data_IF_980920703681
#
_entry.id   IF_980920703681
#
_cell.length_a   1.000
_cell.length_b   1.000
_cell.length_c   1.000
_cell.angle_alpha   90.00
_cell.angle_beta   90.00
_cell.angle_gamma   90.00
#
_symmetry.space_group_name_H-M   'P 1'
#
loop_
_entity.id
_entity.type
_entity.pdbx_description
1 polymer ?
#
# COMPACT_ATOMS: atom_id res chain seq x y z
N UNK A 1 3.97 11.13 -43.56
CA UNK A 1 2.94 12.18 -43.52
C UNK A 1 1.56 11.00 -43.77
N UNK A 2 0.80 10.61 -42.68
CA UNK A 2 -0.32 9.88 -42.56
C UNK A 2 -1.01 9.68 -41.43
N UNK A 3 -2.19 9.30 -41.38
CA UNK A 3 -2.96 9.07 -40.10
C UNK A 3 -3.18 7.44 -39.78
N UNK A 4 -3.14 7.36 -38.57
CA UNK A 4 -3.10 5.74 -38.27
C UNK A 4 -4.84 5.81 -38.20
N UNK A 5 -5.11 4.32 -38.18
CA UNK A 5 -6.70 4.37 -37.77
C UNK A 5 -6.85 2.90 -37.14
N UNK A 6 -7.98 2.86 -36.23
CA UNK A 6 -7.90 1.81 -35.26
C UNK A 6 -6.73 1.82 -34.08
N UNK A 7 -6.18 2.41 -33.82
CA UNK A 7 -4.68 2.31 -32.57
C UNK A 7 -5.75 2.02 -31.63
N UNK A 8 -5.12 0.45 -31.16
CA UNK A 8 -5.41 0.11 -30.01
C UNK A 8 -3.64 0.22 -29.48
N UNK A 9 -3.61 0.84 -28.19
CA UNK A 9 -2.66 0.32 -27.01
C UNK A 9 -3.08 0.08 -26.15
N UNK A 10 -2.54 -1.66 -26.22
CA UNK A 10 -2.60 -2.18 -24.68
C UNK A 10 -1.20 -2.38 -23.61
N UNK A 11 -1.74 -2.09 -22.61
CA UNK A 11 -0.56 -1.74 -21.32
C UNK A 11 -1.38 -2.77 -19.82
N UNK A 12 -0.43 -3.63 -19.64
CA UNK A 12 -0.96 -4.86 -18.84
C UNK A 12 0.89 -4.62 -17.77
N UNK A 13 0.25 -4.90 -16.86
CA UNK A 13 1.26 -4.83 -15.32
C UNK A 13 1.22 -6.43 -15.08
N UNK A 14 2.64 -7.12 -15.26
CA UNK A 14 3.39 -8.63 -14.53
C UNK A 14 3.27 -8.41 -13.58
N UNK A 15 3.38 -9.63 -12.88
CA UNK A 15 3.79 -9.64 -11.41
C UNK A 15 2.44 -9.85 -10.67
N UNK A 16 2.70 -9.86 -9.12
CA UNK A 16 2.16 -10.50 -8.30
C UNK A 16 1.73 -9.20 -7.25
N UNK A 17 2.27 -8.19 -7.41
CA UNK A 17 2.24 -7.37 -6.18
C UNK A 17 1.08 -5.83 -6.49
N UNK A 18 1.27 -5.77 -7.78
CA UNK A 18 0.48 -4.35 -8.65
C UNK A 18 -0.27 -4.98 -9.32
N UNK A 19 -1.82 -4.06 -9.03
CA UNK A 19 -2.98 -4.35 -10.10
C UNK A 19 -3.22 -2.98 -10.04
N UNK A 20 -3.89 -3.09 -11.66
CA UNK A 20 -4.54 -2.47 -12.02
C UNK A 20 -5.70 -1.17 -11.46
N UNK A 21 -5.76 -0.32 -11.02
CA UNK A 21 -6.38 0.39 -10.19
C UNK A 21 -8.31 1.07 -11.47
N UNK A 22 -8.05 0.49 -12.89
CA UNK A 22 -9.05 0.61 -13.55
C UNK A 22 -9.54 2.26 -13.77
N UNK A 23 -8.37 3.10 -13.89
CA UNK A 23 -8.93 4.62 -13.31
C UNK A 23 -8.17 5.17 -14.57
N UNK A 24 -7.69 4.73 -15.82
CA UNK A 24 -7.05 5.29 -17.02
C UNK A 24 -7.63 6.44 -17.57
N UNK A 25 -7.01 7.26 -17.59
CA UNK A 25 -7.64 8.54 -18.51
C UNK A 25 -6.83 8.82 -19.56
N UNK A 26 -6.87 9.82 -20.43
CA UNK A 26 -6.39 9.96 -21.67
C UNK A 26 -6.34 12.00 -22.00
N UNK A 27 -5.11 12.04 -21.87
CA UNK A 27 -5.50 13.97 -22.51
C UNK A 27 -4.23 14.23 -24.14
N UNK A 28 -5.02 14.49 -25.12
CA UNK A 28 -6.39 14.68 -25.26
C UNK A 28 -7.17 13.61 -25.47
N UNK A 29 -8.50 13.54 -25.26
CA UNK A 29 -9.60 12.25 -24.56
C UNK A 29 -10.18 12.07 -26.20
N UNK A 30 -9.26 11.32 -27.18
CA UNK A 30 -9.31 10.97 -28.43
C UNK A 30 -10.14 9.87 -28.27
N UNK A 31 -10.10 8.79 -27.58
CA UNK A 31 -10.83 7.18 -27.54
C UNK A 31 -11.24 6.78 -26.73
N UNK A 32 -11.62 5.71 -26.08
CA UNK A 32 -12.44 4.78 -25.12
C UNK A 32 -11.50 3.99 -24.62
N UNK A 33 -11.75 3.12 -23.28
CA UNK A 33 -10.99 2.05 -23.29
C UNK A 33 -12.03 1.01 -23.65
N UNK A 34 -11.54 0.01 -24.15
CA UNK A 34 -11.74 -1.30 -24.55
C UNK A 34 -13.35 -1.89 -23.33
N UNK A 35 -14.24 -2.56 -24.04
CA UNK A 35 -15.49 -2.97 -23.52
C UNK A 35 -14.72 -4.36 -23.03
N UNK A 36 -13.81 -5.21 -23.84
CA UNK A 36 -12.90 -6.52 -23.61
C UNK A 36 -12.08 -6.63 -22.65
N UNK A 37 -12.05 -6.64 -21.37
CA UNK A 37 -11.11 -6.48 -20.10
C UNK A 37 -9.80 -7.32 -20.51
N UNK A 38 -8.97 -7.07 -20.38
CA UNK A 38 -7.46 -7.56 -20.14
C UNK A 38 -7.24 -7.67 -18.65
N UNK A 39 -6.60 -9.13 -18.53
CA UNK A 39 -6.07 -8.94 -17.11
C UNK A 39 -4.99 -8.09 -16.64
N UNK A 40 -5.56 -7.59 -15.57
CA UNK A 40 -4.20 -6.17 -15.11
C UNK A 40 -3.49 -5.25 -15.71
N UNK A 41 -4.52 -5.03 -16.71
CA UNK A 41 -4.30 -3.76 -17.40
C UNK A 41 -5.51 -3.23 -18.47
N UNK A 42 -5.20 -2.26 -19.62
CA UNK A 42 -6.32 -2.31 -20.27
C UNK A 42 -5.94 -2.09 -21.69
N UNK A 43 -6.77 -1.92 -22.44
CA UNK A 43 -7.14 -1.87 -23.79
C UNK A 43 -7.71 -0.41 -24.17
N UNK A 44 -6.94 0.76 -24.61
CA UNK A 44 -7.31 2.13 -25.27
C UNK A 44 -7.52 2.09 -26.72
N UNK A 45 -8.63 2.66 -26.62
CA UNK A 45 -8.42 2.30 -28.47
C UNK A 45 -9.20 3.95 -29.35
N UNK A 46 -8.17 3.83 -29.50
CA UNK A 46 -8.23 5.62 -30.36
C UNK A 46 -8.87 5.40 -32.08
N UNK A 47 -9.89 5.68 -32.67
CA UNK A 47 -10.33 5.42 -33.67
C UNK A 47 -9.37 6.12 -34.91
N UNK A 48 -8.52 7.00 -34.61
CA UNK A 48 -7.90 8.29 -35.95
C UNK A 48 -7.16 8.80 -34.56
N UNK A 49 -5.66 8.86 -35.17
CA UNK A 49 -4.35 9.47 -34.94
C UNK A 49 -3.72 9.86 -36.34
N UNK A 50 -3.63 11.10 -35.74
CA UNK A 50 -2.98 12.07 -37.02
C UNK A 50 -1.35 11.97 -36.64
N UNK A 51 -0.78 12.30 -37.83
CA UNK A 51 0.58 12.71 -37.72
C UNK A 51 1.30 13.70 -37.06
N UNK A 52 1.92 13.07 -36.53
CA UNK A 52 2.44 14.27 -35.34
C UNK A 52 1.77 14.44 -33.93
N UNK A 53 0.37 13.94 -33.78
CA UNK A 53 -0.38 13.92 -32.52
C UNK A 53 0.52 12.90 -31.39
N UNK A 54 -0.11 13.28 -30.06
CA UNK A 54 0.75 12.68 -29.13
C UNK A 54 -0.40 13.03 -27.65
N UNK A 55 -0.91 11.62 -27.58
CA UNK A 55 -1.74 11.16 -26.81
C UNK A 55 -1.03 10.83 -25.10
N UNK A 56 -1.51 11.09 -24.13
CA UNK A 56 -0.73 10.45 -22.79
C UNK A 56 -1.68 9.90 -22.23
N UNK A 57 -1.71 8.81 -21.87
CA UNK A 57 -2.40 8.28 -20.73
C UNK A 57 -2.06 7.98 -19.64
N UNK A 58 -2.83 8.53 -18.65
CA UNK A 58 -2.37 8.05 -17.21
C UNK A 58 -3.24 7.79 -16.59
N UNK A 59 -2.57 6.61 -15.83
CA UNK A 59 -3.75 5.65 -15.08
C UNK A 59 -2.53 5.24 -13.18
N UNK A 60 -3.41 4.77 -12.44
CA UNK A 60 -2.69 3.93 -11.39
C UNK A 60 -2.76 2.49 -11.22
N UNK A 61 -1.80 2.18 -10.53
CA UNK A 61 -1.80 0.72 -10.08
C UNK A 61 -1.74 0.37 -8.57
N UNK A 62 -2.89 0.14 -8.14
CA UNK A 62 -2.72 -0.53 -6.22
C UNK A 62 -1.80 -1.69 -5.77
N UNK A 63 -1.20 -1.94 -4.46
CA UNK A 63 -0.83 -2.71 -4.10
C UNK A 63 -1.53 -3.78 -3.72
N UNK A 64 -1.48 -4.90 -4.20
CA UNK A 64 -2.08 -6.02 -3.91
C UNK A 64 -1.23 -6.40 -2.64
N UNK A 65 -2.23 -5.76 -1.60
CA UNK A 65 -1.31 -6.65 0.11
C UNK A 65 -1.96 -8.04 0.88
N UNK A 66 -2.89 -8.74 -0.29
CA UNK A 66 -2.92 -9.96 -0.22
C UNK A 66 -2.21 -10.65 -0.31
N UNK A 67 -1.43 -10.36 -1.20
CA UNK A 67 0.11 -11.06 -2.07
C UNK A 67 1.28 -11.23 -1.01
N UNK A 68 0.89 -10.15 0.06
CA UNK A 68 1.98 -9.72 1.13
C UNK A 68 2.58 -10.75 1.89
N UNK A 69 3.79 -11.47 2.09
CA UNK A 69 4.43 -12.78 3.68
C UNK A 69 3.13 -12.18 4.96
N UNK A 70 3.33 -13.16 5.29
CA UNK A 70 2.23 -12.91 6.90
C UNK A 70 2.99 -12.15 7.54
N UNK A 71 3.19 -11.16 8.37
CA UNK A 71 4.11 -10.66 8.70
C UNK A 71 5.71 -10.39 8.48
N UNK A 72 5.43 -9.83 7.46
CA UNK A 72 6.55 -8.80 6.67
C UNK A 72 6.91 -7.39 7.01
N UNK A 73 7.81 -6.97 7.55
CA UNK A 73 8.03 -5.70 7.81
C UNK A 73 8.34 -4.38 6.96
N UNK A 74 9.16 -4.93 6.03
CA UNK A 74 8.79 -4.56 4.81
C UNK A 74 9.09 -5.00 3.60
N UNK A 75 8.67 -4.66 2.67
CA UNK A 75 8.56 -5.49 0.87
C UNK A 75 9.18 -4.89 0.08
N UNK A 76 9.84 -5.50 -1.01
CA UNK A 76 9.90 -5.31 -2.38
C UNK A 76 8.88 -5.60 -3.51
N UNK A 77 8.76 -4.37 -4.46
CA UNK A 77 8.33 -5.13 -5.73
C UNK A 77 9.11 -5.69 -6.64
N UNK A 78 9.10 -6.78 -6.28
CA UNK A 78 10.24 -7.93 -7.50
C UNK A 78 9.48 -8.17 -8.40
N UNK A 79 9.57 -8.47 -9.43
CA UNK A 79 9.56 -9.24 -10.42
C UNK A 79 8.19 -8.52 -11.25
N UNK A 80 8.17 -7.45 -10.98
CA UNK A 80 6.55 -6.35 -11.61
C UNK A 80 7.27 -5.58 -12.85
N UNK A 81 6.23 -6.02 -13.91
CA UNK A 81 7.10 -5.65 -14.93
C UNK A 81 5.63 -4.76 -15.65
N UNK A 82 6.13 -3.85 -15.89
CA UNK A 82 4.79 -2.72 -16.57
C UNK A 82 5.55 -2.82 -18.56
N UNK A 83 4.14 -3.32 -19.63
CA UNK A 83 4.27 -3.59 -20.83
C UNK A 83 3.36 -2.79 -21.09
N UNK A 84 3.87 -1.81 -22.54
CA UNK A 84 3.14 -1.00 -23.68
C UNK A 84 3.20 -1.51 -24.90
N UNK A 85 2.21 -1.92 -25.35
CA UNK A 85 2.34 -2.06 -26.83
C UNK A 85 1.22 -0.86 -27.86
N UNK A 86 1.79 -0.66 -28.45
CA UNK A 86 0.82 0.13 -29.66
C UNK A 86 0.31 -0.67 -30.63
N UNK A 87 -0.61 -0.22 -31.35
CA UNK A 87 -0.82 -1.30 -32.90
C UNK A 87 -1.83 -0.37 -33.26
N UNK A 88 -2.11 0.20 -34.73
CA UNK A 88 -3.35 0.64 -35.74
C UNK A 88 -3.05 -0.07 -37.21
N UNK A 89 -3.68 0.43 -38.23
CA UNK A 89 -3.92 -0.38 -39.45
C UNK A 89 -2.24 -0.14 -40.08
N UNK A 90 -1.75 0.98 -40.36
CA UNK A 90 -1.26 1.30 -40.92
C UNK A 90 0.45 1.39 -40.28
N UNK A 91 0.42 0.65 -39.18
CA UNK A 91 1.82 0.61 -38.16
C UNK A 91 2.31 -0.60 -38.13
N UNK A 92 3.68 -0.81 -39.33
CA UNK A 92 3.84 -1.94 -39.65
C UNK A 92 4.50 -3.12 -38.58
N UNK A 93 4.30 -2.28 -37.27
CA UNK A 93 4.90 -2.72 -36.26
C UNK A 93 4.49 -2.23 -34.93
N UNK A 94 4.02 -3.27 -34.14
CA UNK A 94 3.72 -2.61 -32.60
C UNK A 94 5.21 -2.12 -32.00
N UNK A 95 4.92 -0.75 -31.35
CA UNK A 95 6.40 -0.46 -30.81
C UNK A 95 6.13 -0.76 -28.88
N UNK A 96 6.59 -1.79 -28.66
CA UNK A 96 6.94 -2.49 -27.33
C UNK A 96 7.84 -1.35 -26.45
N UNK A 97 7.30 -1.22 -25.29
CA UNK A 97 7.99 -0.54 -24.26
C UNK A 97 7.66 -1.47 -23.29
N UNK A 98 8.85 -1.12 -22.54
CA UNK A 98 8.52 -1.87 -20.55
C UNK A 98 9.10 -1.26 -19.59
N UNK A 99 8.91 -1.26 -18.21
CA UNK A 99 9.60 -0.66 -17.36
C UNK A 99 9.42 -1.96 -15.87
N UNK A 100 10.74 -2.05 -15.76
CA UNK A 100 10.35 -3.00 -14.17
C UNK A 100 10.66 -2.15 -13.20
N UNK A 101 10.01 -2.38 -12.54
CA UNK A 101 9.55 -1.76 -11.62
C UNK A 101 10.34 -2.89 -9.93
N UNK A 102 11.51 -3.54 -10.17
CA UNK A 102 12.19 -4.26 -8.95
C UNK A 102 13.06 -3.50 -8.51
N UNK A 103 13.32 -3.79 -7.19
CA UNK A 103 13.98 -3.36 -6.48
C UNK A 103 13.05 -2.04 -5.48
N UNK A 104 11.98 -1.61 -5.80
CA UNK A 104 11.60 -0.17 -5.32
C UNK A 104 11.02 -0.86 -3.80
N UNK A 105 11.53 -0.41 -2.33
CA UNK A 105 11.22 -0.59 -1.29
C UNK A 105 9.83 0.19 -0.63
N UNK A 106 8.80 -0.88 -0.50
CA UNK A 106 7.26 -0.31 -0.28
C UNK A 106 7.25 -0.09 1.36
N UNK A 107 7.33 0.81 1.98
CA UNK A 107 6.88 1.12 3.29
C UNK A 107 7.02 0.18 4.60
N UNK A 108 7.88 0.42 6.05
CA UNK A 108 8.38 0.10 6.96
C UNK A 108 6.30 0.11 7.48
N UNK A 109 5.62 -0.79 7.81
CA UNK A 109 4.22 -0.84 7.89
C UNK A 109 4.51 -0.88 9.79
N UNK A 110 5.24 -0.75 10.04
CA UNK A 110 5.53 -0.49 11.41
C UNK A 110 6.84 -0.31 12.18
N UNK A 111 6.97 0.68 12.96
CA UNK A 111 7.96 0.78 13.91
C UNK A 111 8.10 0.80 15.28
N UNK A 112 9.12 0.32 15.94
CA UNK A 112 8.96 -0.12 17.43
C UNK A 112 9.99 0.78 18.06
N UNK A 113 10.25 1.48 18.48
CA UNK A 113 11.51 2.29 19.69
C UNK A 113 11.26 2.17 21.08
N UNK A 114 12.09 2.25 21.84
CA UNK A 114 11.54 2.23 23.64
C UNK A 114 12.53 2.82 24.18
N UNK A 115 12.53 3.16 25.77
CA UNK A 115 13.45 3.26 26.36
C UNK A 115 13.20 3.13 27.89
N UNK A 116 14.04 2.08 28.27
CA UNK A 116 13.59 1.86 29.74
C UNK A 116 14.52 2.80 30.48
N UNK A 117 13.33 2.97 31.78
CA UNK A 117 13.84 4.15 32.57
C UNK A 117 14.86 3.28 34.00
N UNK A 118 14.96 4.06 34.44
CA UNK A 118 15.86 3.56 36.12
C UNK A 118 15.15 2.92 36.99
N UNK A 119 15.50 1.82 37.73
CA UNK A 119 14.94 0.98 38.25
C UNK A 119 14.75 2.09 39.61
N UNK A 120 13.50 1.86 39.76
CA UNK A 120 13.28 2.20 41.35
C UNK A 120 12.51 1.52 42.19
N UNK A 121 12.19 1.47 43.53
CA UNK A 121 11.68 0.59 44.47
C UNK A 121 11.56 -0.73 43.86
N UNK A 122 12.82 -1.45 43.49
CA UNK A 122 12.73 -2.49 42.79
C UNK A 122 11.98 -2.64 41.36
N UNK A 123 11.47 -1.84 40.55
CA UNK A 123 10.39 -1.49 39.66
C UNK A 123 11.13 -1.06 38.43
N UNK A 124 11.09 -1.37 37.07
CA UNK A 124 11.18 -0.27 35.53
C UNK A 124 10.09 -0.12 35.14
N UNK A 125 9.97 0.61 34.70
CA UNK A 125 9.09 1.34 33.63
C UNK A 125 10.56 1.50 32.50
N UNK A 126 9.15 0.94 31.40
CA UNK A 126 9.49 1.29 30.03
C UNK A 126 8.63 1.81 29.48
N UNK A 127 9.22 3.10 28.45
CA UNK A 127 8.08 3.41 27.44
C UNK A 127 8.29 3.19 25.68
N UNK A 128 7.41 2.58 25.35
CA UNK A 128 7.47 2.50 23.60
C UNK A 128 6.97 2.83 23.09
N UNK A 129 7.13 3.22 22.60
CA UNK A 129 6.86 3.95 20.92
C UNK A 129 6.27 3.14 19.60
N UNK A 130 5.27 3.04 19.23
CA UNK A 130 5.25 2.15 17.79
C UNK A 130 4.12 2.83 17.03
N UNK A 131 5.09 3.14 15.99
CA UNK A 131 4.52 3.56 14.72
C UNK A 131 4.02 3.07 13.58
N UNK A 132 2.42 2.92 13.30
CA UNK A 132 2.08 1.96 12.43
C UNK A 132 1.32 3.18 10.86
N UNK A 133 1.51 2.55 10.19
CA UNK A 133 1.59 3.60 8.73
C UNK A 133 1.97 4.73 8.62
N UNK A 134 3.51 4.55 8.79
CA UNK A 134 4.19 6.41 9.04
C UNK A 134 3.95 6.71 7.38
N UNK A 135 4.15 6.06 6.39
CA UNK A 135 4.08 6.75 4.91
C UNK A 135 2.52 6.50 4.49
N UNK A 136 1.46 6.52 5.45
CA UNK A 136 0.01 6.75 4.88
C UNK A 136 -0.92 6.05 3.75
N UNK A 137 0.18 4.52 4.04
CA UNK A 137 -0.59 3.80 3.23
C UNK A 137 -1.67 3.17 3.56
N UNK A 138 -3.19 2.81 2.44
CA UNK A 138 -4.44 2.36 3.19
C UNK A 138 -4.63 1.56 3.67
N UNK A 139 -3.95 0.39 3.68
CA UNK A 139 -4.11 -1.15 4.26
C UNK A 139 -4.07 -0.95 5.65
N UNK A 140 -4.30 -0.25 6.40
CA UNK A 140 -3.89 -0.73 7.75
C UNK A 140 -5.32 -0.83 8.54
N UNK A 141 -6.46 -0.10 7.77
CA UNK A 141 -7.78 0.06 8.45
C UNK A 141 -7.90 -1.52 9.03
N UNK A 142 -8.64 -1.40 10.46
CA UNK A 142 -8.77 -3.07 10.76
C UNK A 142 -8.17 -3.85 10.87
N UNK A 143 -6.59 -3.54 10.94
CA UNK A 143 -5.51 -4.26 11.25
C UNK A 143 -5.41 -4.18 12.61
N UNK A 144 -4.51 -5.16 13.12
CA UNK A 144 -4.67 -5.85 14.50
C UNK A 144 -2.73 -5.50 15.03
N UNK A 145 -3.13 -4.34 15.90
CA UNK A 145 -1.65 -4.21 16.38
C UNK A 145 -0.89 -5.44 17.59
N UNK A 146 0.03 -6.08 17.49
CA UNK A 146 0.15 -6.97 18.54
C UNK A 146 1.22 -6.76 18.90
N UNK A 147 1.59 -6.55 20.24
CA UNK A 147 2.73 -6.60 21.08
C UNK A 147 3.11 -7.42 22.22
N UNK A 148 4.40 -8.58 21.86
CA UNK A 148 4.69 -9.09 22.86
C UNK A 148 6.00 -9.00 23.63
N UNK A 149 5.67 -9.41 24.90
CA UNK A 149 7.24 -8.62 25.76
C UNK A 149 7.96 -9.86 26.06
N UNK A 150 8.87 -10.12 25.69
CA UNK A 150 9.78 -11.00 25.63
C UNK A 150 10.75 -10.54 26.69
N UNK A 151 11.48 -11.58 27.62
CA UNK A 151 12.70 -10.98 28.68
C UNK A 151 13.18 -12.02 28.50
N UNK A 152 15.08 -12.44 28.34
CA UNK A 152 15.28 -13.47 27.99
C UNK A 152 14.81 -14.56 27.11
N UNK A 153 13.98 -13.85 26.13
CA UNK A 153 13.01 -14.72 25.29
C UNK A 153 11.85 -15.88 25.87
N UNK A 154 12.11 -15.25 26.84
CA UNK A 154 10.15 -15.97 27.87
C UNK A 154 9.60 -14.84 27.68
N UNK A 155 8.59 -15.06 28.01
CA UNK A 155 7.17 -14.14 28.30
C UNK A 155 7.44 -13.98 29.63
N UNK A 156 7.44 -12.48 29.87
CA UNK A 156 7.43 -11.83 31.30
C UNK A 156 6.16 -12.61 32.50
N UNK A 157 6.36 -13.39 33.37
CA UNK A 157 5.29 -13.64 34.57
C UNK A 157 4.52 -12.97 34.56
N UNK A 158 5.16 -11.69 34.70
CA UNK A 158 4.15 -10.66 35.84
C UNK A 158 4.53 -9.36 35.08
N UNK A 159 2.98 -9.14 33.65
CA UNK A 159 2.73 -8.48 33.20
C UNK A 159 1.65 -7.43 33.56
N UNK A 160 2.06 -6.43 34.04
CA UNK A 160 0.77 -5.65 35.14
C UNK A 160 0.17 -4.48 34.06
N UNK A 161 0.22 -4.45 32.93
CA UNK A 161 -0.29 -3.54 32.08
C UNK A 161 0.26 -1.77 32.04
N UNK A 162 0.98 -1.18 31.73
CA UNK A 162 0.44 0.05 31.69
C UNK A 162 -0.31 0.71 30.63
N UNK A 163 -0.36 2.05 30.71
CA UNK A 163 -1.57 2.58 29.72
C UNK A 163 -1.63 2.71 28.26
N UNK A 164 -1.78 2.70 27.32
CA UNK A 164 -1.71 2.79 26.01
C UNK A 164 -2.29 4.26 25.19
N UNK A 165 -1.80 4.91 25.16
CA UNK A 165 -2.16 6.11 24.21
C UNK A 165 -2.11 6.13 23.09
N UNK A 166 -3.06 6.29 21.61
CA UNK A 166 -2.57 6.18 20.60
C UNK A 166 -3.18 7.39 20.53
N UNK A 167 -2.10 8.36 19.08
CA UNK A 167 -2.16 9.37 18.81
C UNK A 167 -2.25 9.50 16.94
N UNK A 168 -3.38 9.56 16.52
CA UNK A 168 -3.82 9.67 15.02
C UNK A 168 -3.59 10.51 14.33
N UNK A 169 -3.10 10.96 13.06
CA UNK A 169 -2.36 11.67 12.62
C UNK A 169 -2.95 11.24 10.95
N UNK A 170 -3.10 12.82 10.21
CA UNK A 170 -3.68 12.47 8.95
C UNK A 170 -2.45 12.33 7.72
N UNK A 171 -2.70 12.27 6.61
CA UNK A 171 -1.66 12.01 5.42
C UNK A 171 -0.94 13.40 5.59
N UNK A 172 -0.66 14.57 6.19
CA UNK A 172 -0.20 15.33 5.70
C UNK A 172 0.94 15.46 7.62
N UNK A 173 0.46 14.63 8.18
CA UNK A 173 1.68 14.73 9.35
C UNK A 173 0.94 15.39 10.93
N UNK A 174 -0.32 15.86 10.35
CA UNK A 174 -1.22 16.88 11.37
C UNK A 174 -1.80 16.01 12.46
N UNK A 175 -1.55 15.95 13.64
CA UNK A 175 -2.08 15.09 14.89
C UNK A 175 -3.83 15.53 14.38
N UNK A 176 -4.79 14.89 14.02
CA UNK A 176 -6.39 14.82 14.67
C UNK A 176 -7.16 13.72 15.23
N UNK A 177 -6.49 13.36 16.08
CA UNK A 177 -7.15 12.41 16.78
C UNK A 177 -5.98 12.18 18.53
N UNK A 178 -6.64 11.72 19.76
CA UNK A 178 -5.78 10.50 20.81
C UNK A 178 -6.79 10.13 21.54
N UNK A 179 -6.87 8.65 21.20
CA UNK A 179 -7.17 7.43 21.76
C UNK A 179 -6.61 7.24 23.17
N UNK A 180 -7.13 7.05 24.62
CA UNK A 180 -6.87 6.19 25.46
C UNK A 180 -7.51 5.25 25.83
N UNK A 181 -7.14 4.10 25.05
CA UNK A 181 -8.08 2.98 25.19
C UNK A 181 -7.64 1.96 26.85
N UNK A 182 -8.57 1.54 27.26
CA UNK A 182 -8.63 1.22 28.27
C UNK A 182 -8.41 -0.71 28.15
N UNK A 183 -7.45 -1.10 29.11
CA UNK A 183 -7.64 -3.02 29.41
C UNK A 183 -9.41 -3.42 29.68
N UNK A 184 -9.42 -4.16 28.21
CA UNK A 184 -10.90 -5.01 28.15
C UNK A 184 -11.27 -4.02 27.40
N UNK A 185 -11.05 -2.91 27.02
CA UNK A 185 -12.50 -2.21 26.24
C UNK A 185 -11.38 -1.62 25.09
N UNK A 186 -10.74 -1.70 23.78
CA UNK A 186 -10.32 -1.48 22.84
C UNK A 186 -8.80 -2.28 22.77
N UNK A 187 -7.97 -2.61 23.85
CA UNK A 187 -7.33 -3.36 24.23
C UNK A 187 -7.08 -4.65 24.87
N UNK A 188 -6.88 -5.46 24.28
CA UNK A 188 -6.94 -7.33 24.98
C UNK A 188 -5.78 -7.65 25.27
N UNK A 189 -5.26 -7.86 26.89
CA UNK A 189 -4.78 -8.67 27.32
C UNK A 189 -4.10 -9.98 26.45
N UNK A 190 -3.07 -10.76 26.72
CA UNK A 190 -2.66 -11.71 26.16
C UNK A 190 -1.70 -11.83 27.72
N UNK A 191 -1.07 -13.10 27.26
CA UNK A 191 -0.20 -13.79 28.82
C UNK A 191 0.96 -13.30 28.37
N UNK A 192 1.24 -12.56 27.51
CA UNK A 192 2.97 -12.19 27.06
C UNK A 192 2.81 -10.66 26.64
N UNK A 193 1.47 -10.16 26.59
CA UNK A 193 1.80 -9.02 25.90
C UNK A 193 0.05 -7.96 25.73
N UNK A 194 0.10 -7.49 24.75
CA UNK A 194 -1.55 -6.98 24.18
C UNK A 194 -1.76 -6.96 22.98
N UNK A 195 -3.11 -7.05 22.36
CA UNK A 195 -3.44 -6.71 21.26
C UNK A 195 -4.69 -5.32 21.16
N UNK A 196 -4.46 -4.46 19.85
CA UNK A 196 -4.98 -3.69 19.72
C UNK A 196 -5.92 -3.50 18.51
N UNK A 197 -7.32 -3.44 18.15
CA UNK A 197 -7.66 -3.43 16.60
C UNK A 197 -7.64 -1.79 16.37
N UNK A 198 -7.08 -1.52 15.31
CA UNK A 198 -6.66 -0.01 14.90
C UNK A 198 -8.30 0.18 14.08
N UNK A 199 -8.72 1.41 14.58
CA UNK A 199 -10.04 1.54 13.76
C UNK A 199 -9.68 1.90 12.68
N UNK A 200 -11.15 1.41 11.80
CA UNK A 200 -11.71 1.63 10.21
C UNK A 200 -11.98 3.25 10.26
N UNK A 201 -11.86 3.73 9.54
CA UNK A 201 -12.19 5.65 8.78
C UNK A 201 -13.80 5.60 8.72
N UNK A 202 -14.49 6.33 8.89
CA UNK A 202 -16.05 6.30 9.30
C UNK A 202 -16.69 5.55 7.65
N UNK A 203 -15.63 5.76 6.75
CA UNK A 203 -16.22 5.18 5.04
C UNK A 203 -16.16 3.72 4.95
N UNK A 204 -15.06 3.17 5.85
CA UNK A 204 -15.04 1.62 5.53
C UNK A 204 -13.72 1.71 4.61
N UNK A 205 -12.95 2.59 4.04
CA UNK A 205 -12.04 3.09 3.57
C UNK A 205 -10.46 3.02 4.66
N UNK A 206 -9.44 1.91 3.71
CA UNK A 206 -8.72 2.20 4.57
C UNK A 206 -7.78 3.76 4.96
#
# INVERSE_FOLDING_TARGET
>A
TGTSKNVKVTDRITGTLLKYADDVVASPDKGSVSATPINNGFVYEIPIMNDGEVITLTYSADIDYSKLPKGAKSFTVDETKNTVSAKGDNTPKSDDKSKDFNNETIATPIKKSGKAEEVKDGKQTSTWTIIVNEDANEYVGGSTVTDILKQNDKAPTDYSGGGLTVNIYNKNGDKVGTETPLWGNGVTKTESGWTYNLPKNANNTP
#
